data_IF_236557030829
#
_entry.id   IF_236557030829
#
_cell.length_a   1.000
_cell.length_b   1.000
_cell.length_c   1.000
_cell.angle_alpha   90.00
_cell.angle_beta   90.00
_cell.angle_gamma   90.00
#
_symmetry.space_group_name_H-M   'P 1'
#
loop_
_entity.id
_entity.type
_entity.pdbx_description
1 polymer ?
#
# COMPACT_ATOMS: atom_id res chain seq x y z
N UNK A 1 0.72 12.79 -30.46
CA UNK A 1 1.50 14.05 -30.04
C UNK A 1 1.16 14.78 -29.13
N UNK A 2 0.66 14.16 -27.79
CA UNK A 2 -0.09 14.53 -26.89
C UNK A 2 0.87 15.53 -25.67
N UNK A 3 -0.19 16.60 -25.56
CA UNK A 3 0.93 17.75 -24.95
C UNK A 3 1.15 17.48 -23.57
N UNK A 4 2.53 17.58 -22.99
CA UNK A 4 2.58 17.91 -21.57
C UNK A 4 2.03 18.38 -20.89
N UNK A 5 1.30 17.98 -20.23
CA UNK A 5 1.45 18.86 -18.57
C UNK A 5 -0.35 18.20 -18.18
N UNK A 6 -0.35 17.29 -17.51
CA UNK A 6 -0.84 17.30 -16.11
C UNK A 6 -0.67 17.81 -15.15
N UNK A 7 -1.41 18.84 -14.51
CA UNK A 7 -0.99 19.80 -13.52
C UNK A 7 -0.87 19.26 -12.30
N UNK A 8 -1.33 17.97 -12.20
CA UNK A 8 -1.33 17.45 -10.45
C UNK A 8 0.41 16.91 -10.92
N UNK A 9 0.85 16.13 -11.89
CA UNK A 9 2.05 15.92 -11.83
C UNK A 9 3.23 16.34 -12.21
N UNK A 10 3.25 17.76 -11.90
CA UNK A 10 3.84 19.00 -11.69
C UNK A 10 4.62 19.00 -10.19
N UNK A 11 3.72 18.65 -9.43
CA UNK A 11 4.02 18.34 -8.03
C UNK A 11 5.32 17.73 -7.15
N UNK A 12 5.90 18.30 -6.52
CA UNK A 12 7.41 17.34 -5.99
C UNK A 12 7.20 15.96 -5.41
N UNK A 13 5.69 15.82 -5.23
CA UNK A 13 5.67 13.99 -4.27
C UNK A 13 5.61 13.46 -5.66
N UNK A 14 5.27 14.04 -6.73
CA UNK A 14 4.70 12.97 -8.21
C UNK A 14 6.24 12.87 -9.04
N UNK A 15 7.15 14.24 -8.47
CA UNK A 15 8.39 14.03 -9.63
C UNK A 15 8.96 13.05 -9.07
N UNK A 16 9.48 13.26 -7.96
CA UNK A 16 10.25 12.15 -6.78
C UNK A 16 9.41 10.72 -7.03
N UNK A 17 8.47 10.71 -6.87
CA UNK A 17 7.98 9.24 -7.17
C UNK A 17 8.45 9.05 -8.57
N UNK A 18 8.17 9.39 -9.78
CA UNK A 18 8.07 9.10 -11.25
C UNK A 18 9.83 8.94 -11.33
N UNK A 19 10.73 9.81 -10.65
CA UNK A 19 11.97 9.71 -10.75
C UNK A 19 12.84 8.29 -9.45
N UNK A 20 12.33 8.51 -8.93
CA UNK A 20 12.97 7.36 -7.70
C UNK A 20 12.16 5.99 -7.88
N UNK A 21 11.14 5.68 -8.72
CA UNK A 21 10.48 4.22 -9.18
C UNK A 21 11.07 4.04 -10.86
N UNK A 22 11.16 5.19 -11.60
CA UNK A 22 12.66 4.52 -12.50
C UNK A 22 13.71 4.60 -12.69
N UNK A 23 14.35 4.92 -11.58
CA UNK A 23 15.89 4.46 -10.83
C UNK A 23 15.45 2.96 -10.43
N UNK A 24 14.65 2.14 -9.78
CA UNK A 24 14.78 1.40 -9.28
C UNK A 24 14.58 0.34 -10.40
N UNK A 25 13.97 0.35 -11.36
CA UNK A 25 13.79 -0.78 -12.81
C UNK A 25 15.48 -0.07 -13.18
N UNK A 26 15.33 0.92 -13.17
CA UNK A 26 17.29 0.87 -14.02
C UNK A 26 18.42 0.12 -13.13
N UNK A 27 18.24 0.11 -12.07
CA UNK A 27 19.50 -0.59 -10.95
C UNK A 27 19.30 -1.84 -10.79
N UNK A 28 17.80 -2.62 -11.33
CA UNK A 28 17.46 -3.95 -10.78
C UNK A 28 16.90 -4.53 -12.32
N UNK A 29 17.04 -5.77 -13.01
CA UNK A 29 16.32 -6.61 -13.08
C UNK A 29 14.92 -6.11 -13.89
N UNK A 30 14.21 -5.35 -14.46
CA UNK A 30 12.74 -5.20 -14.69
C UNK A 30 11.65 -6.83 -14.34
N UNK A 31 12.26 -7.94 -14.39
CA UNK A 31 11.51 -9.18 -14.77
C UNK A 31 11.61 -9.25 -13.66
N UNK A 32 12.24 -8.58 -12.24
CA UNK A 32 11.97 -9.30 -10.56
C UNK A 32 10.76 -8.39 -10.29
N UNK A 33 9.64 -8.97 -9.52
CA UNK A 33 8.53 -8.52 -9.45
C UNK A 33 8.91 -7.32 -8.56
N UNK A 34 7.81 -6.37 -8.58
CA UNK A 34 7.79 -5.31 -7.61
C UNK A 34 6.34 -4.85 -6.86
N UNK A 35 5.78 -4.56 -6.13
CA UNK A 35 4.47 -4.76 -5.75
C UNK A 35 5.07 -3.16 -4.14
N UNK A 36 4.18 -2.37 -5.32
CA UNK A 36 3.85 -1.40 -3.97
C UNK A 36 2.76 -0.70 -4.34
N UNK A 37 2.75 -1.22 -2.40
CA UNK A 37 1.10 -1.06 -1.91
C UNK A 37 1.65 0.75 -1.20
N UNK A 38 0.23 1.30 -2.17
CA UNK A 38 0.21 2.95 -2.31
C UNK A 38 -0.58 3.36 -1.11
N UNK A 39 -0.47 4.13 -0.37
CA UNK A 39 -1.64 4.87 0.50
C UNK A 39 -0.86 6.29 0.35
N UNK A 40 -1.75 7.35 1.14
CA UNK A 40 -1.43 8.69 1.27
C UNK A 40 0.09 9.30 1.55
N UNK A 41 0.72 9.06 2.70
CA UNK A 41 1.95 9.27 3.22
C UNK A 41 2.95 7.99 2.94
N UNK A 42 2.52 6.61 2.33
CA UNK A 42 3.04 5.58 2.38
C UNK A 42 3.77 4.88 3.97
N UNK A 43 3.23 4.98 5.11
CA UNK A 43 3.61 5.01 6.73
C UNK A 43 2.30 4.21 7.04
N UNK A 44 1.05 3.87 6.99
CA UNK A 44 0.06 3.05 7.67
C UNK A 44 -0.16 2.08 7.21
N UNK A 45 -1.31 2.02 5.99
CA UNK A 45 -2.03 1.13 5.45
C UNK A 45 -0.73 0.28 4.87
N UNK A 46 -0.35 1.17 3.64
CA UNK A 46 0.92 0.22 2.63
C UNK A 46 1.84 -0.16 3.46
N UNK A 47 2.28 -0.04 4.74
CA UNK A 47 3.41 -0.55 5.16
C UNK A 47 2.38 -2.35 6.27
N UNK A 48 1.96 -1.97 6.75
CA UNK A 48 1.16 -2.70 7.52
C UNK A 48 0.61 -4.24 6.46
N UNK A 49 -0.32 -3.36 5.22
CA UNK A 49 -0.14 -4.77 4.39
C UNK A 49 1.13 -5.13 3.89
N UNK A 50 2.06 -4.40 3.29
CA UNK A 50 3.21 -4.77 3.21
C UNK A 50 3.89 -5.62 3.94
N UNK A 51 4.07 -5.50 5.70
CA UNK A 51 4.44 -6.16 6.38
C UNK A 51 3.54 -7.83 6.23
N UNK A 52 2.44 -8.15 6.29
CA UNK A 52 1.25 -9.24 6.22
C UNK A 52 1.25 -9.24 4.98
N UNK A 53 2.01 -9.22 3.70
CA UNK A 53 2.55 -9.76 2.68
C UNK A 53 3.90 -10.66 3.18
N UNK A 54 4.83 -9.79 3.17
CA UNK A 54 6.14 -10.41 4.03
C UNK A 54 5.33 -11.43 4.78
N UNK A 55 4.85 -12.37 5.26
CA UNK A 55 4.06 -13.29 6.51
C UNK A 55 4.28 -12.83 7.42
N UNK A 56 4.58 -11.47 8.15
CA UNK A 56 4.49 -10.53 9.08
C UNK A 56 3.06 -10.85 9.67
N UNK A 57 2.23 -11.39 10.44
CA UNK A 57 0.85 -10.83 10.46
C UNK A 57 0.69 -10.53 11.93
N UNK A 58 0.13 -9.53 12.06
CA UNK A 58 -0.16 -8.48 13.09
C UNK A 58 -0.93 -9.57 13.94
N UNK A 59 -0.42 -10.12 15.57
CA UNK A 59 -1.41 -10.30 16.33
C UNK A 59 -2.29 -9.33 17.32
N UNK A 60 -1.87 -8.27 17.12
CA UNK A 60 -2.37 -7.33 18.19
C UNK A 60 -2.07 -5.95 18.11
N UNK A 61 -2.70 -4.91 18.15
CA UNK A 61 -2.80 -3.55 17.89
C UNK A 61 -1.79 -2.88 17.88
N UNK A 62 -0.70 -3.15 19.20
CA UNK A 62 0.50 -3.27 19.91
C UNK A 62 1.64 -3.58 18.59
N UNK A 63 1.25 -4.88 18.19
CA UNK A 63 2.36 -5.16 17.32
C UNK A 63 2.19 -4.53 15.18
N UNK A 64 1.63 -3.99 15.52
CA UNK A 64 0.92 -2.92 14.52
C UNK A 64 1.84 -1.77 14.91
N UNK A 65 1.16 -1.38 15.74
CA UNK A 65 2.26 -0.12 16.33
C UNK A 65 4.05 -0.10 16.51
N UNK A 66 4.32 -1.50 16.55
CA UNK A 66 5.90 -1.76 16.15
C UNK A 66 6.43 -2.15 15.27
N UNK A 67 5.72 -2.42 14.00
CA UNK A 67 6.06 -2.33 12.95
C UNK A 67 7.12 -1.22 12.11
N UNK A 68 8.13 -1.79 11.36
CA UNK A 68 9.12 -0.87 11.59
C UNK A 68 8.11 0.15 9.84
N UNK A 69 9.15 1.44 10.02
CA UNK A 69 7.91 2.26 8.92
C UNK A 69 7.05 2.88 9.30
N UNK A 70 5.87 2.15 10.47
CA UNK A 70 4.83 2.22 11.02
C UNK A 70 4.76 3.72 11.35
N UNK A 71 4.25 4.77 10.70
CA UNK A 71 3.91 5.72 11.58
C UNK A 71 5.02 6.97 11.69
N UNK A 72 6.03 6.68 10.65
CA UNK A 72 8.13 7.01 10.91
C UNK A 72 8.11 7.83 9.95
N UNK A 73 7.45 7.89 8.61
CA UNK A 73 7.46 8.89 7.51
C UNK A 73 7.49 10.16 7.48
N UNK A 74 8.15 10.64 6.99
CA UNK A 74 9.09 12.62 7.06
C UNK A 74 7.59 12.67 5.99
N UNK A 75 6.96 14.06 5.88
CA UNK A 75 6.73 15.04 4.42
C UNK A 75 7.60 14.89 3.62
N UNK A 76 9.11 14.89 3.61
CA UNK A 76 9.79 15.44 2.53
C UNK A 76 10.02 13.44 2.34
N UNK A 77 9.75 12.29 2.14
CA UNK A 77 10.06 11.17 1.92
C UNK A 77 9.14 10.90 0.81
N UNK A 78 7.69 11.51 1.23
CA UNK A 78 6.62 11.17 0.39
C UNK A 78 6.99 11.33 -1.01
N UNK A 79 6.07 9.81 -1.93
CA UNK A 79 7.34 9.83 -3.37
C UNK A 79 8.10 8.81 -3.45
N UNK A 80 8.90 8.75 -1.96
CA UNK A 80 9.84 7.61 -2.60
C UNK A 80 9.84 6.41 -1.77
N UNK A 81 9.64 5.11 -3.17
CA UNK A 81 9.11 3.65 -2.14
C UNK A 81 10.62 3.36 -0.91
N UNK A 82 9.94 3.06 -0.28
CA UNK A 82 10.80 2.22 0.86
C UNK A 82 10.37 0.82 0.62
N UNK A 83 11.60 0.34 0.07
CA UNK A 83 11.08 -1.13 0.50
C UNK A 83 11.30 -1.58 2.09
N UNK A 84 10.31 -3.07 2.08
CA UNK A 84 10.08 -3.91 3.39
C UNK A 84 10.64 -4.81 3.67
N UNK A 85 10.59 -5.33 2.37
CA UNK A 85 11.50 -6.50 2.58
C UNK A 85 11.28 -7.19 0.86
N UNK A 86 11.66 -8.76 0.93
CA UNK A 86 11.73 -9.78 -0.41
C UNK A 86 10.68 -11.07 0.04
N UNK A 87 9.58 -11.07 -0.36
CA UNK A 87 8.80 -12.15 -0.12
C UNK A 87 9.34 -13.62 -0.60
N UNK A 88 8.55 -14.56 -0.60
CA UNK A 88 8.77 -16.04 -0.98
C UNK A 88 8.68 -16.52 -2.61
N UNK A 89 8.22 -15.54 -3.05
CA UNK A 89 8.29 -15.96 -4.45
C UNK A 89 9.23 -14.70 -5.29
N UNK A 90 10.25 -13.97 -4.81
CA UNK A 90 11.11 -13.27 -5.35
C UNK A 90 10.62 -11.71 -5.52
N UNK A 91 9.48 -11.62 -4.71
CA UNK A 91 9.09 -10.56 -5.33
C UNK A 91 9.43 -9.34 -4.42
N UNK A 92 9.99 -8.01 -4.96
CA UNK A 92 9.99 -6.78 -3.58
C UNK A 92 9.02 -6.19 -3.38
N UNK A 93 8.67 -6.05 -2.17
CA UNK A 93 7.65 -4.86 -1.44
C UNK A 93 7.54 -4.08 -0.91
N UNK A 94 7.38 -3.14 -1.57
CA UNK A 94 7.48 -1.45 -1.07
C UNK A 94 6.47 -0.73 -0.35
N UNK A 95 6.66 -0.34 0.38
CA UNK A 95 5.21 1.14 0.96
C UNK A 95 5.64 2.49 -0.26
N UNK A 96 4.74 3.25 -0.64
CA UNK A 96 4.46 3.99 -1.14
C UNK A 96 3.80 4.96 -0.86
N UNK A 97 3.85 6.46 -1.09
CA UNK A 97 3.30 7.35 -0.18
C UNK A 97 2.83 8.35 -1.55
N UNK A 98 1.76 8.42 -2.16
CA UNK A 98 1.44 8.73 -3.61
C UNK A 98 0.20 10.33 -3.12
N UNK A 99 0.48 10.92 -2.18
CA UNK A 99 0.14 12.26 -1.57
C UNK A 99 -1.42 12.45 -1.78
N UNK A 100 -1.30 14.05 -2.20
CA UNK A 100 -2.65 13.88 -2.92
C UNK A 100 -3.57 13.92 -4.52
N UNK A 101 -1.83 13.60 -5.32
CA UNK A 101 -2.60 13.07 -6.78
C UNK A 101 -2.59 11.92 -6.33
N UNK A 102 -2.97 10.71 -5.97
CA UNK A 102 -3.23 9.80 -5.15
C UNK A 102 -3.40 8.45 -6.89
N UNK A 103 -4.32 8.35 -7.05
CA UNK A 103 -4.85 7.41 -8.36
C UNK A 103 -4.24 8.07 -9.73
N UNK A 104 -4.27 9.77 -9.29
CA UNK A 104 -3.53 9.96 -10.83
C UNK A 104 -1.85 9.91 -11.07
N UNK A 105 -1.45 10.06 -10.32
CA UNK A 105 0.02 9.23 -10.30
C UNK A 105 0.44 7.84 -9.98
N UNK A 106 -0.58 7.53 -9.60
CA UNK A 106 -0.64 5.56 -9.51
C UNK A 106 -0.75 5.13 -11.04
N UNK A 107 -1.64 5.86 -11.66
CA UNK A 107 -1.72 5.29 -12.72
C UNK A 107 -0.63 5.65 -13.79
N UNK A 108 -0.31 7.22 -13.78
CA UNK A 108 1.23 7.79 -14.20
C UNK A 108 2.24 6.72 -14.32
N UNK A 109 2.56 6.03 -13.25
CA UNK A 109 3.68 5.18 -12.79
C UNK A 109 3.32 3.65 -13.46
N UNK A 110 2.17 3.41 -14.05
CA UNK A 110 1.95 2.14 -13.90
C UNK A 110 1.98 2.81 -15.96
N UNK A 111 1.42 3.53 -16.68
CA UNK A 111 1.76 3.51 -17.89
C UNK A 111 3.03 3.81 -18.19
N UNK A 112 4.18 4.67 -17.15
CA UNK A 112 5.40 4.71 -17.48
C UNK A 112 6.41 3.84 -17.36
N UNK A 113 6.12 2.98 -16.74
CA UNK A 113 6.75 1.87 -16.14
C UNK A 113 6.49 0.65 -17.42
N UNK A 114 5.06 0.36 -18.06
CA UNK A 114 4.74 -0.45 -18.93
C UNK A 114 5.62 0.46 -20.07
N UNK A 115 5.74 1.34 -20.60
CA UNK A 115 6.21 2.09 -21.74
C UNK A 115 7.99 1.75 -21.63
N UNK A 116 8.35 2.24 -20.45
CA UNK A 116 9.79 2.15 -20.81
C UNK A 116 10.74 1.20 -20.09
N UNK A 117 10.02 0.03 -19.82
CA UNK A 117 10.45 -0.81 -19.64
C UNK A 117 9.84 -2.09 -20.00
N UNK A 118 9.02 -2.70 -21.11
CA UNK A 118 8.13 -4.03 -21.40
C UNK A 118 8.26 -4.81 -20.67
N UNK A 119 9.31 -5.28 -20.24
CA UNK A 119 9.50 -6.59 -19.66
C UNK A 119 9.36 -6.70 -18.10
N UNK A 120 8.86 -5.36 -17.43
CA UNK A 120 9.05 -5.07 -15.81
C UNK A 120 7.57 -5.73 -15.95
N UNK A 121 7.59 -6.75 -14.33
CA UNK A 121 6.50 -7.30 -13.52
C UNK A 121 6.47 -6.32 -12.06
N UNK A 122 5.41 -5.80 -12.26
CA UNK A 122 5.08 -4.95 -10.83
C UNK A 122 3.73 -4.25 -10.77
N UNK A 123 3.23 -4.36 -9.64
CA UNK A 123 1.93 -4.16 -9.27
C UNK A 123 2.20 -2.65 -8.14
N UNK A 124 0.89 -1.91 -8.60
CA UNK A 124 1.01 -0.85 -7.72
C UNK A 124 -0.84 -0.78 -7.21
N UNK A 125 -1.15 -1.03 -5.71
CA UNK A 125 -1.86 -1.90 -5.06
C UNK A 125 -2.48 -0.73 -4.22
N UNK A 126 -3.36 0.59 -4.82
CA UNK A 126 -4.04 1.55 -3.99
C UNK A 126 -4.90 0.76 -2.65
N UNK A 127 -4.34 1.25 -1.61
CA UNK A 127 -4.79 0.31 -0.30
C UNK A 127 -5.47 1.46 0.75
N UNK A 128 -5.72 2.78 0.04
CA UNK A 128 -6.65 3.54 0.74
C UNK A 128 -7.84 3.73 1.45
N UNK A 129 -8.48 2.78 0.73
CA UNK A 129 -9.73 1.82 1.10
C UNK A 129 -9.85 0.72 2.22
N UNK A 130 -8.38 0.60 2.93
CA UNK A 130 -8.29 -0.22 3.83
C UNK A 130 -8.53 0.88 5.21
N UNK A 131 -8.46 1.74 5.08
CA UNK A 131 -8.79 2.78 6.41
C UNK A 131 -9.59 3.39 6.16
N UNK A 132 -10.38 3.43 8.01
CA UNK A 132 -11.82 4.25 7.72
C UNK A 132 -10.82 5.93 7.48
N UNK A 133 -11.49 6.28 7.43
CA UNK A 133 -11.80 7.97 6.95
C UNK A 133 -11.65 8.66 8.34
N UNK A 134 -12.19 8.33 9.34
CA UNK A 134 -12.17 8.75 10.53
C UNK A 134 -10.98 8.62 11.42
N UNK A 135 -10.34 7.95 11.18
CA UNK A 135 -8.98 7.48 11.45
C UNK A 135 -7.87 8.26 11.21
N UNK A 136 -8.30 8.60 9.35
CA UNK A 136 -7.38 9.36 9.06
C UNK A 136 -7.28 11.40 9.98
N UNK A 137 -8.58 11.53 9.72
CA UNK A 137 -8.58 13.04 10.39
C UNK A 137 -8.19 12.86 11.89
N UNK A 138 -8.66 11.93 12.49
CA UNK A 138 -7.79 11.79 13.68
C UNK A 138 -6.04 11.84 14.03
N UNK A 139 -5.43 10.91 13.18
CA UNK A 139 -4.17 10.73 12.93
C UNK A 139 -3.71 12.18 13.03
N UNK A 140 -3.77 12.88 11.46
CA UNK A 140 -3.75 13.76 11.10
C UNK A 140 -3.78 14.90 12.53
N UNK A 141 -4.54 15.11 12.83
CA UNK A 141 -4.87 16.37 13.55
C UNK A 141 -4.04 15.72 15.10
N UNK A 142 -4.02 14.72 15.47
CA UNK A 142 -3.55 14.27 16.83
C UNK A 142 -1.79 14.67 16.42
N UNK A 143 -1.14 14.39 15.09
CA UNK A 143 0.08 14.61 14.76
C UNK A 143 0.26 15.85 15.16
N UNK A 144 -1.00 17.07 14.39
CA UNK A 144 -0.70 18.40 14.27
C UNK A 144 -0.87 18.88 16.07
N UNK A 145 -1.50 18.32 17.01
CA UNK A 145 -1.27 18.92 18.36
C UNK A 145 -0.47 18.07 18.92
N UNK A 146 0.75 17.57 18.64
CA UNK A 146 2.17 17.08 19.24
C UNK A 146 1.68 15.43 19.94
N UNK A 147 0.68 14.73 19.66
CA UNK A 147 -0.19 13.84 20.06
C UNK A 147 0.19 12.45 19.63
N UNK A 148 1.17 12.38 19.01
CA UNK A 148 1.77 11.13 18.18
C UNK A 148 1.66 10.01 18.51
N UNK A 149 1.81 9.85 20.21
CA UNK A 149 1.66 8.32 20.52
C UNK A 149 -0.08 8.02 20.64
N UNK A 150 -0.59 8.67 20.80
CA UNK A 150 -2.48 8.82 20.30
C UNK A 150 -2.72 8.32 19.26
N UNK A 151 -2.19 8.96 17.81
CA UNK A 151 -2.89 8.71 16.76
C UNK A 151 -2.17 7.67 16.41
N UNK A 152 -0.91 7.17 16.46
CA UNK A 152 -0.54 6.03 16.09
C UNK A 152 -1.33 4.68 17.08
N UNK A 153 -1.41 4.91 17.76
CA UNK A 153 -2.44 3.66 18.24
C UNK A 153 -4.04 4.10 17.91
N UNK A 154 -4.40 4.72 17.59
CA UNK A 154 -5.54 4.74 16.69
C UNK A 154 -5.68 4.13 15.72
N UNK A 155 -4.61 4.81 14.35
CA UNK A 155 -4.43 4.12 12.99
C UNK A 155 -4.10 2.57 13.45
N UNK A 156 -3.04 2.48 14.11
CA UNK A 156 -3.04 0.93 14.33
C UNK A 156 -4.40 -0.08 15.18
N UNK A 157 -5.27 0.69 15.55
CA UNK A 157 -6.43 -0.51 16.27
C UNK A 157 -7.43 -0.45 14.68
N UNK A 158 -7.36 0.57 13.93
CA UNK A 158 -8.36 1.00 13.08
C UNK A 158 -8.04 -0.32 11.77
N UNK A 159 -6.73 -0.21 12.01
CA UNK A 159 -5.96 -1.56 10.88
C UNK A 159 -6.24 -2.96 11.54
N UNK A 160 -6.15 -3.28 12.61
CA UNK A 160 -6.16 -4.13 13.34
C UNK A 160 -7.87 -4.90 13.22
N UNK A 161 -8.64 -4.08 13.63
CA UNK A 161 -10.08 -4.32 13.09
C UNK A 161 -10.28 -4.53 11.59
N UNK A 162 -9.37 -4.00 11.13
CA UNK A 162 -9.42 -4.73 9.36
C UNK A 162 -8.48 -5.69 8.43
N UNK A 163 -8.11 -6.52 9.87
CA UNK A 163 -6.75 -7.46 9.29
C UNK A 163 -7.49 -8.23 8.34
N UNK A 164 -8.72 -8.34 8.34
CA UNK A 164 -9.61 -9.77 7.78
C UNK A 164 -9.48 -8.73 6.09
N UNK A 165 -9.46 -7.45 5.70
CA UNK A 165 -9.76 -7.28 4.51
C UNK A 165 -7.91 -6.38 4.04
N UNK A 166 -7.02 -6.40 5.22
CA UNK A 166 -5.32 -6.72 4.65
C UNK A 166 -5.29 -7.85 4.19
N UNK A 167 -6.02 -8.92 4.62
CA UNK A 167 -5.04 -10.37 4.25
C UNK A 167 -5.65 -10.69 3.07
N UNK A 168 -6.62 -9.90 2.74
CA UNK A 168 -7.62 -10.38 1.17
C UNK A 168 -6.73 -9.61 0.30
N UNK A 169 -6.19 -8.44 0.43
CA UNK A 169 -5.45 -7.44 -0.67
C UNK A 169 -4.49 -8.41 -0.49
N UNK A 170 -3.53 -8.68 0.24
CA UNK A 170 -2.55 -9.62 0.49
C UNK A 170 -2.54 -10.41 -0.57
N UNK A 171 -3.70 -11.14 -0.50
CA UNK A 171 -3.94 -12.61 -1.15
C UNK A 171 -4.04 -12.40 -2.73
N UNK A 172 -5.05 -11.12 -2.71
CA UNK A 172 -4.91 -10.72 -4.33
C UNK A 172 -3.40 -10.33 -4.56
N UNK A 173 -2.27 -10.35 -3.96
CA UNK A 173 -1.42 -9.39 -4.87
C UNK A 173 -0.48 -11.12 -4.74
N UNK A 174 -0.48 -12.21 -3.60
CA UNK A 174 0.01 -13.26 -4.20
C UNK A 174 -0.60 -14.37 -4.90
N UNK A 175 -1.69 -14.46 -5.47
CA UNK A 175 -2.49 -14.36 -6.53
C UNK A 175 -1.83 -14.44 -7.89
N UNK A 176 -1.79 -13.13 -8.10
CA UNK A 176 -1.04 -12.52 -9.41
C UNK A 176 0.46 -13.08 -9.43
N UNK A 177 1.26 -12.66 -8.40
CA UNK A 177 2.50 -13.22 -8.60
C UNK A 177 2.54 -14.77 -8.41
N UNK A 178 1.91 -15.37 -8.04
CA UNK A 178 1.86 -17.13 -8.10
C UNK A 178 2.13 -16.92 -9.68
N UNK A 179 0.63 -16.36 -11.14
CA UNK A 179 0.96 -16.23 -11.75
C UNK A 179 1.98 -16.36 -12.61
N UNK A 180 2.84 -14.89 -12.23
CA UNK A 180 4.48 -14.77 -12.53
C UNK A 180 4.84 -15.64 -12.83
N UNK A 181 5.16 -16.26 -11.39
CA UNK A 181 5.94 -17.37 -11.18
C UNK A 181 5.52 -18.85 -12.26
N UNK A 182 4.34 -18.98 -11.97
CA UNK A 182 3.93 -19.99 -12.94
C UNK A 182 3.91 -20.02 -14.32
N UNK A 183 4.05 -18.81 -14.88
CA UNK A 183 4.40 -18.85 -16.29
C UNK A 183 5.31 -18.52 -16.44
N UNK A 184 6.48 -18.68 -16.01
CA UNK A 184 7.94 -18.74 -16.07
C UNK A 184 8.68 -19.22 -17.40
N UNK A 185 8.53 -18.52 -18.52
CA UNK A 185 8.53 -18.85 -20.43
C UNK A 185 7.73 -17.71 -20.78
N UNK A 186 6.49 -16.67 -20.35
CA UNK A 186 6.09 -15.83 -21.32
C UNK A 186 7.08 -14.57 -21.22
N UNK A 187 7.06 -14.20 -22.02
CA UNK A 187 7.96 -13.12 -22.20
C UNK A 187 7.64 -11.74 -22.03
N UNK A 188 6.22 -11.67 -21.85
CA UNK A 188 5.55 -10.21 -22.13
C UNK A 188 5.50 -9.73 -20.19
N UNK A 189 5.98 -8.39 -20.34
CA UNK A 189 5.93 -8.05 -18.89
C UNK A 189 4.61 -7.35 -18.64
N UNK A 190 4.15 -7.19 -17.08
CA UNK A 190 2.90 -7.20 -16.95
C UNK A 190 3.12 -5.78 -15.28
N UNK A 191 2.56 -4.68 -16.06
CA UNK A 191 2.66 -3.36 -14.26
C UNK A 191 0.65 -3.30 -14.36
N UNK A 192 0.73 -3.78 -13.17
CA UNK A 192 -1.24 -3.64 -13.30
C UNK A 192 -0.91 -2.77 -12.04
N UNK A 193 -2.22 -1.81 -12.01
CA UNK A 193 -3.07 -1.24 -11.07
C UNK A 193 -4.33 -1.94 -10.65
N UNK A 194 -4.28 -1.83 -8.82
CA UNK A 194 -5.16 -2.54 -8.08
C UNK A 194 -5.90 -2.09 -7.09
N UNK A 195 -7.25 -1.54 -6.78
CA UNK A 195 -7.89 -0.74 -6.22
C UNK A 195 -8.63 -1.51 -5.02
N UNK A 196 -7.59 -1.08 -3.37
CA UNK A 196 -8.29 -2.52 -2.38
C UNK A 196 -9.78 -2.24 -2.32
N UNK A 197 -10.57 -0.67 -2.91
CA UNK A 197 -12.00 -0.69 -2.64
C UNK A 197 -12.92 -1.63 -3.69
N UNK A 198 -12.18 -1.97 -4.76
CA UNK A 198 -12.75 -3.07 -5.56
C UNK A 198 -12.56 -4.53 -4.83
N UNK A 199 -11.60 -4.82 -4.23
CA UNK A 199 -11.81 -5.57 -3.00
C UNK A 199 -13.18 -6.02 -2.24
N UNK A 200 -12.71 -4.68 -1.74
CA UNK A 200 -14.19 -4.47 -0.69
C UNK A 200 -15.26 -4.47 -1.32
N UNK A 201 -16.04 -3.96 -2.12
CA UNK A 201 -16.93 -4.05 -2.81
C UNK A 201 -17.24 -5.22 -3.34
N UNK A 202 -16.37 -6.24 -3.65
CA UNK A 202 -16.88 -7.72 -3.85
C UNK A 202 -16.80 -8.59 -3.03
N UNK A 203 -16.60 -8.21 -1.64
CA UNK A 203 -16.63 -9.18 -0.34
C UNK A 203 -18.09 -8.64 0.07
N UNK A 204 -18.54 -7.07 0.03
CA UNK A 204 -19.80 -6.96 0.44
C UNK A 204 -20.95 -7.83 -0.03
N UNK A 205 -20.94 -7.65 -1.48
CA UNK A 205 -21.47 -8.56 -1.92
C UNK A 205 -21.74 -10.12 -1.87
N UNK A 206 -20.37 -10.59 -1.11
CA UNK A 206 -20.57 -11.80 -0.86
C UNK A 206 -21.00 -12.03 0.76
N UNK A 207 -21.46 -10.93 1.72
CA UNK A 207 -22.23 -11.16 2.58
C UNK A 207 -21.42 -11.29 3.77
N UNK A 208 -20.49 -10.23 4.21
CA UNK A 208 -19.48 -10.27 5.57
C UNK A 208 -20.25 -9.31 5.96
N UNK A 209 -21.44 -9.79 6.87
CA UNK A 209 -21.69 -8.63 8.00
C UNK A 209 -20.65 -9.01 9.23
N UNK A 210 -20.45 -7.39 9.45
CA UNK A 210 -19.39 -7.11 10.22
C UNK A 210 -20.05 -7.60 11.45
N UNK A 211 -18.81 -8.29 11.84
CA UNK A 211 -19.10 -8.82 13.44
C UNK A 211 -18.62 -6.88 14.37
N UNK A 212 -19.97 -6.22 15.06
CA UNK A 212 -19.55 -4.99 15.60
C UNK A 212 -18.89 -6.04 17.05
N UNK A 213 -17.57 -5.33 16.94
CA UNK A 213 -16.56 -5.34 18.33
C UNK A 213 -17.58 -4.85 19.31
N UNK A 214 -18.33 -6.13 20.22
CA UNK A 214 -18.87 -5.63 21.32
C UNK A 214 -18.35 -4.99 22.43
N UNK A 215 -18.86 -3.90 23.25
CA UNK A 215 -17.56 -3.86 24.19
C UNK A 215 -17.54 -5.05 25.36
N UNK A 216 -16.87 -5.93 26.19
CA UNK A 216 -17.23 -6.90 26.71
C UNK A 216 -17.66 -6.26 28.27
N UNK A 217 -18.62 -6.72 28.55
CA UNK A 217 -19.33 -6.46 29.96
C UNK A 217 -18.90 -7.08 30.79
N UNK A 218 -17.84 -6.04 31.21
CA UNK A 218 -17.18 -7.06 32.82
C UNK A 218 -18.46 -7.23 33.65
N UNK A 219 -18.03 -8.68 34.14
CA UNK A 219 -18.90 -9.31 34.89
C UNK A 219 -18.38 -8.99 36.34
N UNK A 220 -19.41 -7.98 37.08
CA UNK A 220 -18.63 -8.05 38.74
C UNK A 220 -20.29 -7.73 39.05
N UNK A 221 -20.11 -8.88 40.02
CA UNK A 221 -21.77 -8.49 40.70
C UNK A 221 -22.28 -10.09 40.48
#
# INVERSE_FOLDING_TARGET
MWSSTEPSLNDPVCKRALASIEQLFRERDPREPRIFYCCYAGTHASVVVGWCHLGRRPSTCQSIADLPFFDRRLTEEIGSPILLGTDGFGGHVYALGTGVAGKELEMALVRRISQRFPQARAIFFNVRAVLDVRSRIGGFLSRRMGMVRAGRSLVARSLYRRLRLVEAVVQTSLDLERKWRDNEGQSNGEVLWLDAGDVVRRRSETGFAGESCRPGRDKTG
#
